data_IF_803851992641
#
_entry.id   IF_803851992641
#
_cell.length_a   1.000
_cell.length_b   1.000
_cell.length_c   1.000
_cell.angle_alpha   90.00
_cell.angle_beta   90.00
_cell.angle_gamma   90.00
#
_symmetry.space_group_name_H-M   'P 1'
#
loop_
_entity.id
_entity.type
_entity.pdbx_description
1 polymer ?
#
# COMPACT_ATOMS: atom_id res chain seq x y z
N UNK A 1 -10.89 -23.82 -6.59
CA UNK A 1 -10.31 -22.79 -5.33
C UNK A 1 -11.58 -21.88 -5.27
N UNK A 2 -12.02 -21.83 -3.57
CA UNK A 2 -13.23 -21.43 -3.17
C UNK A 2 -13.40 -20.10 -3.56
N UNK A 3 -14.81 -19.98 -3.62
CA UNK A 3 -15.21 -18.53 -3.79
C UNK A 3 -15.32 -17.61 -2.73
N UNK A 4 -15.18 -18.16 -1.96
CA UNK A 4 -14.93 -16.96 -0.34
C UNK A 4 -13.55 -16.35 -0.29
N UNK A 5 -12.60 -17.14 -0.99
CA UNK A 5 -11.52 -17.01 -1.24
C UNK A 5 -11.03 -15.65 -2.19
N UNK A 6 -11.78 -16.00 -3.05
CA UNK A 6 -11.96 -14.50 -4.08
C UNK A 6 -12.89 -13.57 -3.55
N UNK A 7 -13.73 -13.35 -2.42
CA UNK A 7 -14.84 -12.48 -2.10
C UNK A 7 -13.86 -11.57 -1.27
N UNK A 8 -12.75 -12.35 -0.49
CA UNK A 8 -12.10 -11.61 0.59
C UNK A 8 -11.29 -11.25 0.26
N UNK A 9 -10.14 -11.84 -0.85
CA UNK A 9 -9.32 -10.90 -2.06
C UNK A 9 -10.16 -9.97 -2.46
N UNK A 10 -11.36 -9.95 -2.99
CA UNK A 10 -12.71 -8.28 -3.51
C UNK A 10 -12.13 -7.56 -2.47
N UNK A 11 -13.04 -7.69 -1.45
CA UNK A 11 -12.65 -7.14 0.01
C UNK A 11 -11.77 -6.16 0.32
N UNK A 12 -10.58 -6.99 0.25
CA UNK A 12 -8.92 -6.55 0.60
C UNK A 12 -8.14 -5.62 -0.24
N UNK A 13 -9.26 -5.71 -1.50
CA UNK A 13 -8.32 -4.72 -2.75
C UNK A 13 -9.43 -3.80 -2.95
N UNK A 14 -10.58 -4.02 -2.52
CA UNK A 14 -11.56 -2.54 -2.88
C UNK A 14 -10.67 -1.48 -1.27
N UNK A 15 -10.83 -2.27 -1.06
CA UNK A 15 -10.08 -1.54 0.92
C UNK A 15 -8.93 -0.82 0.04
N UNK A 16 -8.18 -1.38 -0.43
CA UNK A 16 -6.85 -1.00 -0.58
C UNK A 16 -6.58 -0.03 -1.81
N UNK A 17 -7.84 -0.12 -2.82
CA UNK A 17 -7.88 1.04 -3.38
C UNK A 17 -8.59 2.20 -2.43
N UNK A 18 -9.21 1.90 -2.05
CA UNK A 18 -9.72 3.48 -1.10
C UNK A 18 -9.25 3.76 -0.68
N UNK A 19 -8.26 3.26 0.42
CA UNK A 19 -7.08 3.65 1.09
C UNK A 19 -5.92 4.64 0.28
N UNK A 20 -5.70 3.73 -1.05
CA UNK A 20 -5.29 4.59 -1.73
C UNK A 20 -5.69 5.99 -2.57
N UNK A 21 -6.52 5.99 -2.83
CA UNK A 21 -7.30 6.94 -3.00
C UNK A 21 -7.50 8.37 -2.02
N UNK A 22 -7.27 8.10 -0.87
CA UNK A 22 -7.33 8.99 0.39
C UNK A 22 -5.48 9.67 0.58
N UNK A 23 -5.00 8.49 0.25
CA UNK A 23 -3.36 8.75 0.18
C UNK A 23 -2.98 9.87 -0.93
N UNK A 24 -3.74 9.57 -2.37
CA UNK A 24 -3.38 10.42 -3.49
C UNK A 24 -4.28 11.68 -3.35
N UNK A 25 -5.32 11.95 -2.97
CA UNK A 25 -5.91 13.04 -2.39
C UNK A 25 -5.47 14.45 -1.82
N UNK A 26 -4.36 13.77 -0.40
CA UNK A 26 -3.79 14.00 0.89
C UNK A 26 -2.51 14.94 -0.38
N UNK A 27 -2.15 13.99 -0.86
CA UNK A 27 -0.88 14.44 -1.59
C UNK A 27 -0.97 15.46 -2.83
N UNK A 28 -2.24 15.38 -3.64
CA UNK A 28 -2.75 16.37 -4.59
C UNK A 28 -2.91 17.45 -3.73
N UNK A 29 -3.80 17.71 -2.35
CA UNK A 29 -4.08 18.75 -1.82
C UNK A 29 -2.83 19.21 -1.12
N UNK A 30 -1.28 18.53 -0.33
CA UNK A 30 -0.41 19.22 -0.64
C UNK A 30 0.26 20.47 -1.26
N UNK A 31 0.05 19.51 -2.11
CA UNK A 31 1.07 19.77 -4.21
C UNK A 31 -0.17 21.57 -4.48
N UNK A 32 -1.38 21.16 -4.21
CA UNK A 32 -2.10 22.49 -4.42
C UNK A 32 -1.55 23.27 -3.46
N UNK A 33 -1.53 23.63 -2.55
CA UNK A 33 -1.31 24.44 -1.71
C UNK A 33 0.15 24.87 -1.27
N UNK A 34 1.40 24.36 -2.08
CA UNK A 34 2.34 24.94 -2.29
C UNK A 34 3.30 24.47 -0.94
N UNK A 35 2.95 23.46 -0.43
CA UNK A 35 3.44 22.63 0.72
C UNK A 35 4.49 22.38 0.56
N UNK A 36 5.62 23.39 1.22
CA UNK A 36 7.28 22.76 1.56
C UNK A 36 7.73 21.46 2.09
N UNK A 37 6.59 20.77 2.79
CA UNK A 37 7.15 19.31 2.68
C UNK A 37 6.61 18.53 1.95
N UNK A 38 6.14 19.01 0.49
CA UNK A 38 5.78 18.33 -0.51
C UNK A 38 7.06 17.20 -1.32
N UNK A 39 8.27 18.13 -1.14
CA UNK A 39 9.63 17.95 -1.43
C UNK A 39 10.09 16.24 -0.92
N UNK A 40 10.13 16.73 0.08
CA UNK A 40 10.54 15.46 1.21
C UNK A 40 8.97 14.35 1.13
N UNK A 41 7.99 14.70 1.20
CA UNK A 41 7.23 13.24 1.15
C UNK A 41 7.27 12.56 -0.11
N UNK A 42 7.59 13.20 -1.41
CA UNK A 42 7.98 12.64 -2.50
C UNK A 42 8.95 11.46 -2.47
N UNK A 43 10.10 12.40 -2.04
CA UNK A 43 11.40 10.95 -1.80
C UNK A 43 11.00 10.00 -0.63
N UNK A 44 9.99 10.36 0.46
CA UNK A 44 9.49 8.72 1.52
C UNK A 44 8.83 8.41 0.47
N UNK A 45 7.94 8.93 -0.58
CA UNK A 45 7.07 8.19 -1.18
C UNK A 45 7.68 7.18 -1.86
N UNK A 46 8.96 7.23 -2.86
CA UNK A 46 9.89 6.30 -3.72
C UNK A 46 10.29 5.33 -2.69
N UNK A 47 10.75 5.90 -1.34
CA UNK A 47 11.71 4.45 -0.27
C UNK A 47 10.53 3.56 0.19
N UNK A 48 9.25 4.20 0.28
CA UNK A 48 8.09 3.64 0.71
C UNK A 48 7.96 2.17 -0.25
N UNK A 49 8.11 2.37 -1.36
CA UNK A 49 7.29 1.79 -2.78
C UNK A 49 8.69 0.99 -2.99
N UNK A 50 9.64 1.28 -2.80
CA UNK A 50 11.03 0.10 -3.36
C UNK A 50 10.79 -0.68 -1.79
N UNK A 51 11.15 -0.71 -0.79
CA UNK A 51 10.73 -1.33 0.37
C UNK A 51 9.45 -2.07 0.05
N UNK A 52 8.07 -2.05 0.17
CA UNK A 52 7.30 -2.64 -0.63
C UNK A 52 7.39 -3.13 -1.66
N UNK A 53 8.14 -3.03 -2.66
CA UNK A 53 8.67 -4.38 -3.84
C UNK A 53 9.26 -5.20 -3.12
N UNK A 54 10.22 -4.94 -2.15
CA UNK A 54 11.30 -5.71 -2.02
C UNK A 54 10.84 -6.70 -0.91
N UNK A 55 9.41 -6.13 -0.25
CA UNK A 55 8.91 -7.18 0.39
C UNK A 55 8.02 -8.13 -0.30
N UNK A 56 7.55 -7.71 -1.25
CA UNK A 56 6.77 -8.44 -2.40
C UNK A 56 7.50 -9.58 -3.05
N UNK A 57 8.49 -8.54 -3.75
CA UNK A 57 9.58 -10.11 -3.95
C UNK A 57 10.15 -11.53 -3.27
N UNK A 58 10.12 -11.01 -1.95
CA UNK A 58 10.81 -11.60 -0.98
C UNK A 58 9.46 -13.02 -1.15
N UNK A 59 8.34 -12.50 -0.38
CA UNK A 59 7.02 -13.19 -0.78
C UNK A 59 7.11 -14.24 -1.86
N UNK A 60 7.41 -13.41 -2.89
CA UNK A 60 6.87 -14.12 -4.50
C UNK A 60 8.17 -15.75 -4.58
N UNK A 61 9.43 -15.07 -4.16
CA UNK A 61 10.51 -15.74 -4.35
C UNK A 61 10.26 -17.21 -3.07
N UNK A 62 9.96 -17.00 -1.76
CA UNK A 62 9.63 -17.89 -0.45
C UNK A 62 8.20 -18.97 -1.29
N UNK A 63 7.66 -17.85 -1.67
CA UNK A 63 5.97 -18.64 -2.21
C UNK A 63 6.35 -19.81 -3.15
N UNK A 64 7.09 -19.43 -4.41
CA UNK A 64 7.89 -20.37 -5.07
C UNK A 64 8.62 -21.62 -4.70
N UNK A 65 9.76 -21.46 -4.00
CA UNK A 65 10.59 -22.18 -3.07
C UNK A 65 9.97 -23.27 -1.84
N UNK A 66 8.44 -22.79 -1.78
CA UNK A 66 7.64 -23.54 -1.27
C UNK A 66 6.32 -24.03 -1.93
N UNK A 67 6.23 -23.62 -3.01
CA UNK A 67 5.53 -24.71 -4.15
C UNK A 67 3.65 -23.89 -3.57
N UNK A 68 3.96 -22.50 -3.20
CA UNK A 68 2.57 -22.12 -2.75
C UNK A 68 2.08 -20.79 -3.42
N UNK A 69 2.47 -20.84 -4.58
CA UNK A 69 2.29 -19.74 -5.23
C UNK A 69 0.58 -19.32 -5.21
N UNK A 70 0.01 -20.23 -5.12
CA UNK A 70 -1.48 -20.16 -4.98
C UNK A 70 -1.90 -19.15 -3.93
N UNK A 71 -0.95 -19.12 -2.47
CA UNK A 71 -1.39 -18.04 -1.61
C UNK A 71 -1.04 -16.89 -1.78
N UNK A 72 0.01 -16.94 -2.80
CA UNK A 72 0.96 -15.22 -2.79
C UNK A 72 0.32 -14.42 -3.05
N UNK A 73 -0.95 -14.09 -3.97
CA UNK A 73 -1.69 -12.87 -4.19
C UNK A 73 -2.23 -12.20 -3.49
N UNK A 74 -2.89 -12.96 -1.75
CA UNK A 74 -3.78 -12.83 -0.77
C UNK A 74 -2.61 -11.94 0.17
N UNK A 75 -1.95 -12.18 0.24
CA UNK A 75 -0.64 -11.83 1.10
C UNK A 75 0.29 -10.66 0.64
N UNK A 76 0.19 -10.21 -0.46
CA UNK A 76 0.70 -9.12 -1.60
C UNK A 76 -0.61 -7.73 -1.18
N UNK A 77 -1.86 -8.29 -1.21
CA UNK A 77 -2.84 -7.38 -1.02
C UNK A 77 -2.44 -6.79 0.49
N UNK A 78 -2.73 -7.94 1.31
CA UNK A 78 -2.25 -7.33 2.77
C UNK A 78 -1.10 -6.79 3.20
N UNK A 79 -0.01 -7.04 2.16
CA UNK A 79 1.34 -6.40 2.07
C UNK A 79 0.74 -4.52 2.18
N UNK A 80 0.33 -4.55 0.68
CA UNK A 80 0.32 -3.44 0.31
C UNK A 80 -0.86 -2.43 1.69
N UNK A 81 -2.27 -3.45 1.53
CA UNK A 81 -3.17 -2.68 2.34
C UNK A 81 -2.44 -1.93 3.99
N UNK A 82 -1.72 -3.03 4.23
CA UNK A 82 -1.11 -2.23 5.78
C UNK A 82 0.11 -1.41 5.77
N UNK A 83 0.82 -0.79 4.67
CA UNK A 83 1.64 0.38 4.32
C UNK A 83 0.66 1.53 3.45
N UNK A 84 -0.13 1.42 2.97
CA UNK A 84 -0.80 2.07 2.75
C UNK A 84 -1.66 2.51 3.84
N UNK A 85 -2.22 1.67 4.82
CA UNK A 85 -2.79 2.61 5.79
C UNK A 85 -1.54 3.36 6.79
N UNK A 86 -0.85 2.88 6.75
CA UNK A 86 0.17 3.29 7.55
C UNK A 86 0.66 4.67 6.84
N UNK A 87 0.65 4.65 5.85
CA UNK A 87 0.58 6.36 5.26
C UNK A 87 -0.54 6.89 5.72
N UNK A 88 -2.01 6.98 5.20
CA UNK A 88 -2.54 7.48 5.44
C UNK A 88 -2.98 8.05 6.73
N UNK A 89 -2.43 6.87 8.05
CA UNK A 89 -2.43 7.55 9.18
C UNK A 89 -1.20 8.42 9.27
N UNK A 90 -0.39 8.32 9.03
CA UNK A 90 0.53 9.21 9.28
C UNK A 90 0.64 10.96 8.34
N UNK A 91 -0.09 10.61 6.87
CA UNK A 91 -0.59 12.06 6.43
C UNK A 91 -1.72 12.84 7.44
N UNK A 92 -2.38 11.67 8.03
CA UNK A 92 -3.57 12.56 8.51
C UNK A 92 -3.14 13.31 9.85
N UNK A 93 -2.21 12.83 10.56
CA UNK A 93 -1.14 13.48 11.73
C UNK A 93 -0.81 14.32 11.07
N UNK A 94 -0.15 14.10 9.85
CA UNK A 94 0.71 15.82 9.81
C UNK A 94 0.05 16.90 9.13
N UNK A 95 -1.43 16.57 8.89
CA UNK A 95 -2.34 17.44 8.46
C UNK A 95 -3.26 18.32 9.83
N UNK A 96 -2.81 17.82 11.08
CA UNK A 96 -3.50 17.89 12.38
C UNK A 96 -2.36 18.70 12.91
N UNK A 97 -0.56 18.99 12.51
CA UNK A 97 0.08 19.85 13.22
C UNK A 97 -0.08 21.08 12.28
#
# INVERSE_FOLDING_TARGET
MLPFTLFSLGVGVTRLALDSQLVIAERLSRLSRGDPGAAVEAVRMVAEKTVALGEANARIVSAAATGRLDKVGPEIVALYGRKVRANRRRLARERAK
#
